data_IF_703637591963
#
_entry.id   IF_703637591963
#
_cell.length_a   1.000
_cell.length_b   1.000
_cell.length_c   1.000
_cell.angle_alpha   90.00
_cell.angle_beta   90.00
_cell.angle_gamma   90.00
#
_symmetry.space_group_name_H-M   'P 1'
#
loop_
_entity.id
_entity.type
_entity.pdbx_description
1 polymer ?
#
# COMPACT_ATOMS: atom_id res chain seq x y z
N UNK A 1 -39.91 -4.54 -51.71
CA UNK A 1 -41.11 -5.14 -51.29
C UNK A 1 -41.85 -4.93 -50.34
N UNK A 2 -43.39 -3.90 -50.76
CA UNK A 2 -44.35 -3.83 -49.88
C UNK A 2 -45.22 -4.85 -49.18
N UNK A 3 -45.75 -4.83 -48.23
CA UNK A 3 -46.63 -5.88 -47.65
C UNK A 3 -47.77 -4.72 -47.07
N UNK A 4 -48.61 -4.26 -47.43
CA UNK A 4 -50.08 -4.05 -46.60
C UNK A 4 -50.56 -5.22 -46.43
N UNK A 5 -51.77 -5.27 -45.38
CA UNK A 5 -53.03 -5.37 -44.87
C UNK A 5 -52.89 -5.84 -43.79
N UNK A 6 -54.58 -6.18 -42.60
CA UNK A 6 -55.55 -5.31 -42.94
C UNK A 6 -56.56 -5.80 -41.87
N UNK A 7 -57.08 -4.88 -40.86
CA UNK A 7 -58.16 -4.73 -39.73
C UNK A 7 -58.74 -5.98 -39.21
N UNK A 8 -59.94 -6.37 -38.86
CA UNK A 8 -60.38 -4.83 -37.83
C UNK A 8 -60.54 -5.08 -36.14
N UNK A 9 -60.84 -3.99 -35.80
CA UNK A 9 -61.44 -4.25 -34.37
C UNK A 9 -63.24 -4.51 -34.45
N UNK A 10 -63.07 -5.35 -33.35
CA UNK A 10 -64.80 -5.33 -32.81
C UNK A 10 -64.98 -5.52 -31.24
N UNK A 11 -65.77 -4.96 -30.55
CA UNK A 11 -66.02 -4.81 -29.85
C UNK A 11 -67.99 -5.27 -29.26
N UNK A 12 -68.09 -5.41 -27.60
CA UNK A 12 -69.45 -5.57 -27.13
C UNK A 12 -69.85 -6.70 -26.55
N UNK A 13 -70.78 -6.77 -25.55
CA UNK A 13 -71.05 -5.79 -24.27
C UNK A 13 -71.21 -6.51 -22.90
N UNK A 14 -70.87 -5.52 -21.91
CA UNK A 14 -71.22 -6.27 -20.40
C UNK A 14 -72.09 -7.29 -20.12
N UNK A 15 -72.10 -7.75 -18.75
CA UNK A 15 -72.60 -8.44 -17.53
C UNK A 15 -71.61 -8.57 -16.40
N UNK A 16 -72.84 -8.41 -15.38
CA UNK A 16 -71.86 -8.30 -13.76
C UNK A 16 -73.03 -9.49 -13.03
N UNK A 17 -72.25 -10.16 -12.13
CA UNK A 17 -72.58 -10.22 -10.88
C UNK A 17 -71.79 -11.27 -10.25
N UNK A 18 -71.31 -11.40 -9.14
CA UNK A 18 -71.53 -11.35 -7.69
C UNK A 18 -71.38 -13.08 -7.81
N UNK A 19 -70.33 -14.08 -6.98
CA UNK A 19 -70.12 -14.19 -5.73
C UNK A 19 -69.03 -14.93 -5.52
N UNK A 20 -68.63 -14.75 -4.21
CA UNK A 20 -68.18 -15.74 -3.19
C UNK A 20 -66.48 -16.53 -3.43
N UNK A 21 -65.52 -16.23 -2.87
CA UNK A 21 -64.91 -16.87 -1.64
C UNK A 21 -63.77 -17.68 -2.27
N UNK A 22 -62.12 -17.37 -1.45
CA UNK A 22 -61.51 -18.27 -1.25
C UNK A 22 -60.33 -18.61 -1.81
N UNK A 23 -59.17 -17.75 -1.91
CA UNK A 23 -58.11 -18.10 -1.49
C UNK A 23 -56.70 -16.53 -1.45
N UNK A 24 -57.17 -16.19 -0.52
CA UNK A 24 -56.03 -15.14 -0.17
C UNK A 24 -54.74 -15.96 -0.29
N UNK A 25 -53.98 -16.07 -1.27
CA UNK A 25 -52.49 -16.44 -1.21
C UNK A 25 -51.54 -15.33 -0.79
N UNK A 26 -51.41 -15.27 0.90
CA UNK A 26 -50.85 -14.49 0.80
C UNK A 26 -49.31 -14.57 0.22
N UNK A 27 -49.35 -14.03 -0.34
CA UNK A 27 -47.94 -13.59 -1.72
C UNK A 27 -46.90 -13.04 -0.27
N UNK A 28 -46.01 -13.91 -0.46
CA UNK A 28 -44.54 -13.91 0.17
C UNK A 28 -44.00 -12.72 0.37
N UNK A 29 -44.26 -11.33 0.75
CA UNK A 29 -43.39 -10.34 0.94
C UNK A 29 -42.13 -10.31 1.36
N UNK A 30 -41.15 -11.17 1.20
CA UNK A 30 -40.21 -11.55 1.82
C UNK A 30 -38.47 -11.57 0.79
N UNK A 31 -38.88 -11.07 0.06
CA UNK A 31 -36.94 -10.57 -0.95
C UNK A 31 -36.74 -9.38 -0.46
N UNK A 32 -37.67 -8.56 -0.36
CA UNK A 32 -37.42 -7.26 -1.40
C UNK A 32 -37.32 -6.10 0.63
N UNK A 33 -37.73 -7.07 1.88
CA UNK A 33 -37.31 -6.07 2.86
C UNK A 33 -35.77 -6.29 3.36
N UNK A 34 -34.95 -7.76 3.33
CA UNK A 34 -33.85 -7.72 4.05
C UNK A 34 -32.96 -6.94 2.81
N UNK A 35 -32.84 -6.29 1.46
CA UNK A 35 -32.45 -5.68 0.43
C UNK A 35 -31.98 -4.43 0.96
N UNK A 36 -34.09 -4.10 1.08
CA UNK A 36 -34.37 -2.45 1.55
C UNK A 36 -33.48 -2.08 2.90
N UNK A 37 -33.34 -2.87 4.41
CA UNK A 37 -32.84 -3.04 5.15
C UNK A 37 -31.51 -2.45 5.20
N UNK A 38 -30.95 -4.03 4.69
CA UNK A 38 -29.30 -3.51 3.95
C UNK A 38 -28.85 -2.25 3.40
N UNK A 39 -29.93 -1.42 2.43
CA UNK A 39 -29.54 -0.65 2.01
C UNK A 39 -29.68 0.88 2.81
N UNK A 40 -30.83 0.77 3.54
CA UNK A 40 -31.33 1.85 4.83
C UNK A 40 -29.92 1.79 5.56
N UNK A 41 -29.61 0.58 6.33
CA UNK A 41 -28.08 0.68 6.85
C UNK A 41 -26.95 0.73 5.97
N UNK A 42 -26.55 0.79 4.69
CA UNK A 42 -25.74 1.53 3.99
C UNK A 42 -25.60 2.81 3.86
N UNK A 43 -26.75 3.11 3.16
CA UNK A 43 -27.08 4.95 3.13
C UNK A 43 -27.09 5.44 3.92
N UNK A 44 -27.35 4.89 5.20
CA UNK A 44 -27.20 6.11 6.74
C UNK A 44 -25.46 6.04 6.72
N UNK A 45 -24.95 4.82 6.90
CA UNK A 45 -23.20 4.83 7.01
C UNK A 45 -22.55 5.75 5.92
N UNK A 46 -23.22 5.86 4.40
CA UNK A 46 -22.86 6.69 4.02
C UNK A 46 -22.51 8.07 3.89
N UNK A 47 -24.04 8.47 3.98
CA UNK A 47 -24.14 9.59 4.18
C UNK A 47 -23.50 10.09 5.87
N UNK A 48 -23.41 9.86 6.65
CA UNK A 48 -22.46 9.79 7.82
C UNK A 48 -20.53 10.25 7.24
N UNK A 49 -20.13 9.55 6.59
CA UNK A 49 -18.95 9.48 5.67
C UNK A 49 -19.41 10.68 5.05
N UNK A 50 -19.91 11.26 3.92
CA UNK A 50 -20.04 12.35 3.81
C UNK A 50 -20.10 14.03 4.62
N UNK A 51 -21.32 13.53 5.55
CA UNK A 51 -21.08 14.60 6.19
C UNK A 51 -20.30 14.83 7.67
N UNK A 52 -19.31 14.09 7.73
CA UNK A 52 -17.90 14.00 8.52
C UNK A 52 -16.75 14.91 7.53
N UNK A 53 -17.25 14.99 5.87
CA UNK A 53 -16.25 15.14 5.18
C UNK A 53 -14.97 14.43 4.67
N UNK A 54 -15.59 12.83 5.06
CA UNK A 54 -14.18 12.00 5.03
C UNK A 54 -14.40 11.06 3.84
N UNK A 55 -15.47 11.66 3.06
CA UNK A 55 -15.42 10.58 1.79
C UNK A 55 -14.52 10.66 0.62
N UNK A 56 -14.26 9.58 0.45
CA UNK A 56 -13.25 9.54 -0.60
C UNK A 56 -13.42 8.90 -1.92
N UNK A 57 -13.00 10.95 -3.12
CA UNK A 57 -13.54 10.92 -3.92
C UNK A 57 -12.04 9.85 -5.12
N UNK A 58 -12.33 9.39 -5.87
CA UNK A 58 -10.86 9.00 -6.61
C UNK A 58 -11.04 10.07 -8.02
N UNK A 59 -9.53 9.98 -8.15
CA UNK A 59 -9.48 11.49 -9.31
C UNK A 59 -8.88 10.19 -10.25
N UNK A 60 -8.92 10.53 -11.60
CA UNK A 60 -8.97 9.38 -12.69
C UNK A 60 -7.66 10.07 -13.37
N UNK A 61 -6.47 8.97 -13.13
CA UNK A 61 -5.27 9.38 -13.95
C UNK A 61 -5.41 8.92 -15.43
N UNK A 62 -5.11 9.55 -16.72
CA UNK A 62 -4.99 9.34 -18.03
C UNK A 62 -4.19 9.00 -18.56
N UNK A 63 -3.13 8.85 -18.32
CA UNK A 63 -1.55 9.19 -18.07
C UNK A 63 -0.88 7.76 -18.12
N UNK A 64 0.39 7.19 -18.47
CA UNK A 64 0.95 6.41 -17.77
C UNK A 64 1.40 7.61 -16.20
N UNK A 65 2.33 6.29 -15.36
CA UNK A 65 2.39 6.98 -14.39
C UNK A 65 4.52 7.52 -14.45
N UNK A 66 4.28 8.94 -13.37
CA UNK A 66 5.29 9.56 -13.70
C UNK A 66 5.35 10.77 -12.53
N UNK A 67 6.20 11.72 -12.80
CA UNK A 67 6.46 12.77 -12.17
C UNK A 67 5.38 13.64 -12.97
N UNK A 68 5.33 13.74 -14.17
CA UNK A 68 4.24 14.52 -14.78
C UNK A 68 2.80 13.85 -15.17
N UNK A 69 1.82 13.82 -15.33
CA UNK A 69 0.46 13.33 -15.18
C UNK A 69 -0.49 13.97 -15.80
N UNK A 70 -1.42 13.04 -16.33
CA UNK A 70 -2.64 13.77 -17.25
C UNK A 70 -3.97 13.69 -15.51
N UNK A 71 -4.69 14.07 -15.24
CA UNK A 71 -5.96 14.17 -14.38
C UNK A 71 -7.27 14.27 -15.21
N UNK A 72 -8.00 13.66 -15.52
CA UNK A 72 -9.31 13.84 -15.78
C UNK A 72 -9.95 15.11 -15.03
N UNK A 73 -10.63 15.70 -16.02
CA UNK A 73 -10.89 17.35 -15.28
C UNK A 73 -10.02 18.29 -15.07
N UNK A 74 -8.79 18.54 -15.36
CA UNK A 74 -7.90 19.14 -15.26
C UNK A 74 -6.86 19.30 -16.56
N UNK A 75 -6.68 20.85 -16.42
CA UNK A 75 -6.07 21.21 -17.55
C UNK A 75 -4.54 21.55 -17.73
N UNK A 76 -4.02 20.94 -18.52
CA UNK A 76 -1.93 20.82 -18.69
C UNK A 76 -1.58 19.61 -18.02
N UNK A 77 -0.24 19.75 -18.04
CA UNK A 77 0.56 18.70 -17.42
C UNK A 77 0.32 19.00 -15.58
N UNK A 78 -0.18 17.76 -14.91
CA UNK A 78 0.14 18.04 -13.52
C UNK A 78 1.33 17.30 -12.93
N UNK A 79 1.94 17.91 -11.92
CA UNK A 79 2.94 17.37 -11.42
C UNK A 79 2.36 16.39 -9.89
N UNK A 80 3.12 15.32 -10.31
CA UNK A 80 2.13 13.98 -9.45
C UNK A 80 3.31 14.39 -8.08
N UNK A 81 3.00 14.50 -6.52
CA UNK A 81 3.40 14.52 -5.84
C UNK A 81 3.22 13.63 -4.68
N UNK A 82 2.10 12.67 -4.77
CA UNK A 82 1.71 11.54 -3.70
C UNK A 82 1.63 9.92 -4.52
N UNK A 83 2.50 9.36 -5.40
CA UNK A 83 2.64 8.29 -5.90
C UNK A 83 3.85 8.16 -5.18
N UNK A 84 3.84 6.77 -4.45
CA UNK A 84 4.65 5.91 -4.35
C UNK A 84 6.02 5.43 -5.51
N UNK A 85 5.85 5.71 -6.24
CA UNK A 85 6.97 5.58 -7.51
C UNK A 85 8.35 6.40 -7.28
N UNK A 86 9.09 5.85 -5.76
CA UNK A 86 10.31 6.40 -5.45
C UNK A 86 11.27 6.49 -6.40
N UNK A 87 11.55 5.76 -7.24
CA UNK A 87 12.78 5.30 -8.38
C UNK A 87 12.29 6.32 -9.85
N UNK A 88 10.75 5.91 -9.96
CA UNK A 88 10.65 6.46 -11.65
C UNK A 88 10.56 5.51 -12.30
N UNK A 89 10.33 4.19 -11.50
CA UNK A 89 10.13 2.85 -12.36
C UNK A 89 9.06 2.55 -13.01
N UNK A 90 8.29 2.75 -12.57
CA UNK A 90 6.92 2.63 -12.93
C UNK A 90 6.87 2.80 -14.29
N UNK A 91 7.10 3.74 -15.32
CA UNK A 91 7.14 3.48 -16.46
C UNK A 91 8.66 4.11 -17.29
N UNK A 92 9.43 3.33 -16.44
CA UNK A 92 11.16 3.40 -16.84
C UNK A 92 11.01 1.97 -18.14
N UNK A 93 11.53 2.61 -19.54
CA UNK A 93 10.79 2.04 -20.61
C UNK A 93 11.76 0.65 -20.90
N UNK A 94 12.84 -0.05 -20.02
CA UNK A 94 13.36 -1.06 -19.76
C UNK A 94 12.44 -2.17 -18.90
N UNK A 95 12.23 -1.59 -17.93
CA UNK A 95 10.72 -2.27 -16.87
C UNK A 95 9.36 -2.46 -17.95
N UNK A 96 8.97 -1.80 -19.12
CA UNK A 96 8.17 -1.84 -19.54
C UNK A 96 8.79 -2.62 -20.99
N UNK A 97 9.33 -2.76 -21.46
CA UNK A 97 10.41 -3.57 -22.38
C UNK A 97 9.93 -4.87 -22.14
N UNK A 98 10.45 -5.25 -20.75
CA UNK A 98 10.67 -6.37 -19.89
C UNK A 98 9.36 -7.33 -19.60
N UNK A 99 8.51 -6.36 -19.07
CA UNK A 99 7.03 -7.00 -18.79
C UNK A 99 6.07 -7.03 -20.40
N UNK A 100 6.52 -6.64 -20.86
CA UNK A 100 6.19 -7.16 -23.05
C UNK A 100 6.62 -7.96 -23.36
N UNK A 101 8.05 -8.40 -23.60
CA UNK A 101 8.56 -9.70 -23.45
C UNK A 101 8.14 -10.89 -22.44
N UNK A 102 7.33 -10.29 -21.61
CA UNK A 102 7.23 -11.71 -20.94
C UNK A 102 5.89 -12.04 -20.99
N UNK A 103 4.93 -10.82 -21.29
CA UNK A 103 3.57 -11.27 -21.65
C UNK A 103 3.71 -12.04 -23.32
N UNK A 104 5.22 -11.53 -24.09
CA UNK A 104 4.93 -12.58 -25.61
C UNK A 104 5.36 -13.90 -25.30
N UNK A 105 6.85 -14.00 -24.21
CA UNK A 105 6.96 -15.35 -24.47
C UNK A 105 5.80 -16.21 -23.17
N UNK A 106 5.49 -15.86 -22.01
CA UNK A 106 4.72 -16.59 -21.27
C UNK A 106 3.21 -16.85 -20.93
N UNK A 107 2.49 -15.64 -22.00
CA UNK A 107 0.99 -15.20 -21.89
C UNK A 107 1.09 -14.45 -20.68
N UNK A 108 -0.42 -13.64 -20.92
CA UNK A 108 -1.51 -12.84 -19.81
C UNK A 108 -1.30 -13.26 -18.40
N UNK A 109 -1.32 -15.18 -18.15
CA UNK A 109 -1.54 -15.47 -16.72
C UNK A 109 -1.65 -16.54 -16.89
N UNK A 110 -1.85 -17.18 -15.47
CA UNK A 110 -1.59 -18.80 -15.53
C UNK A 110 -2.90 -19.59 -15.00
N UNK A 111 -3.79 -18.80 -14.86
CA UNK A 111 -5.20 -19.48 -14.08
C UNK A 111 -4.83 -20.46 -13.29
N UNK A 112 -3.99 -20.26 -12.52
CA UNK A 112 -3.33 -21.01 -11.42
C UNK A 112 -2.48 -20.78 -10.65
N UNK A 113 -2.67 -21.57 -9.13
CA UNK A 113 -1.59 -21.18 -7.82
C UNK A 113 -0.67 -21.80 -8.49
N UNK A 114 0.39 -21.19 -7.25
CA UNK A 114 2.19 -21.67 -7.63
C UNK A 114 2.24 -23.55 -8.08
N UNK A 115 1.58 -24.01 -6.65
CA UNK A 115 2.10 -25.39 -6.94
C UNK A 115 1.24 -26.50 -7.77
N UNK A 116 0.15 -26.25 -8.25
CA UNK A 116 -0.79 -26.96 -9.53
C UNK A 116 0.00 -26.37 -10.64
N UNK A 117 -0.09 -25.86 -11.51
CA UNK A 117 0.64 -25.17 -12.63
C UNK A 117 0.47 -23.81 -12.74
N UNK A 118 1.21 -22.82 -11.74
CA UNK A 118 1.05 -21.63 -12.23
C UNK A 118 2.44 -21.10 -11.45
N UNK A 119 3.74 -22.24 -11.34
CA UNK A 119 5.12 -21.74 -11.27
C UNK A 119 5.95 -21.76 -13.00
N UNK A 120 6.00 -20.82 -13.36
CA UNK A 120 7.38 -20.55 -14.37
C UNK A 120 8.49 -20.30 -13.73
N UNK A 121 9.59 -20.56 -14.75
CA UNK A 121 10.92 -20.10 -14.38
C UNK A 121 11.11 -18.86 -13.76
N UNK A 122 10.72 -18.08 -14.78
CA UNK A 122 10.49 -16.08 -14.36
C UNK A 122 10.11 -15.86 -13.09
N UNK A 123 9.50 -16.60 -11.84
CA UNK A 123 8.94 -16.71 -10.96
C UNK A 123 10.21 -17.48 -10.23
N UNK A 124 10.96 -18.48 -10.14
CA UNK A 124 11.94 -18.66 -9.55
C UNK A 124 13.40 -17.92 -9.59
N UNK A 125 13.59 -17.16 -10.89
CA UNK A 125 14.31 -16.33 -11.39
C UNK A 125 14.13 -15.11 -9.84
N UNK A 126 12.81 -14.78 -10.12
CA UNK A 126 12.91 -13.40 -9.30
C UNK A 126 12.89 -13.66 -8.22
N UNK A 127 12.56 -14.55 -7.34
CA UNK A 127 12.32 -15.33 -6.18
C UNK A 127 14.37 -14.97 -5.54
N UNK A 128 14.86 -15.71 -6.25
CA UNK A 128 16.71 -15.85 -6.40
C UNK A 128 16.83 -14.37 -6.49
N UNK A 129 16.66 -13.13 -7.58
CA UNK A 129 17.33 -12.22 -7.34
C UNK A 129 16.77 -11.28 -6.17
N UNK A 130 15.40 -11.06 -5.69
CA UNK A 130 15.11 -10.74 -4.32
C UNK A 130 16.47 -11.29 -3.33
N UNK A 131 15.91 -12.69 -2.99
CA UNK A 131 17.18 -13.07 -2.04
C UNK A 131 18.26 -12.72 -1.94
N UNK A 132 18.93 -12.62 -3.64
CA UNK A 132 20.17 -11.88 -3.20
C UNK A 132 20.21 -10.62 -3.44
N UNK A 133 19.37 -9.62 -3.70
CA UNK A 133 19.46 -8.20 -3.24
C UNK A 133 19.23 -8.28 -2.12
N UNK A 134 18.62 -8.51 -1.14
CA UNK A 134 18.60 -8.86 0.27
C UNK A 134 19.79 -9.51 1.24
N UNK A 135 20.74 -10.27 0.32
CA UNK A 135 21.51 -10.85 1.00
C UNK A 135 21.02 -12.21 1.96
N UNK A 136 19.64 -13.21 1.51
CA UNK A 136 19.22 -13.92 2.54
C UNK A 136 18.92 -15.26 1.59
N UNK A 137 19.02 -16.27 2.40
CA UNK A 137 18.59 -17.57 2.26
C UNK A 137 17.36 -18.04 1.20
N UNK A 138 16.54 -17.47 1.14
CA UNK A 138 15.37 -17.67 0.04
C UNK A 138 14.46 -16.71 -0.23
N UNK A 139 13.75 -16.54 -1.15
CA UNK A 139 12.54 -15.61 -1.05
C UNK A 139 11.01 -16.18 -1.56
N UNK A 140 10.24 -16.28 -1.12
CA UNK A 140 8.82 -16.44 -1.74
C UNK A 140 7.60 -15.41 -1.86
N UNK A 141 7.03 -15.27 -3.15
CA UNK A 141 6.27 -14.29 -3.85
C UNK A 141 4.90 -14.19 -3.31
N UNK A 142 4.01 -13.58 -3.25
CA UNK A 142 2.57 -12.82 -3.37
C UNK A 142 2.05 -11.90 -4.29
N UNK A 143 1.11 -11.87 -4.32
CA UNK A 143 -0.02 -11.45 -5.25
C UNK A 143 0.43 -9.83 -4.16
N UNK A 144 0.27 -9.31 -3.43
CA UNK A 144 0.61 -8.41 -3.21
C UNK A 144 1.26 -8.15 -1.47
N UNK A 145 2.32 -7.16 -1.27
CA UNK A 145 2.81 -7.38 0.43
C UNK A 145 2.14 -7.28 1.37
N UNK A 146 0.46 -7.05 0.60
CA UNK A 146 -0.68 -7.09 2.25
C UNK A 146 -0.62 -8.91 2.28
N UNK A 147 -0.63 -9.67 1.19
CA UNK A 147 -0.88 -11.31 1.63
C UNK A 147 0.15 -11.50 1.68
N UNK A 148 1.45 -11.28 2.04
CA UNK A 148 2.54 -11.20 2.04
C UNK A 148 2.57 -11.49 3.75
N UNK A 149 2.17 -9.94 4.57
CA UNK A 149 2.03 -9.88 5.65
C UNK A 149 0.97 -10.63 5.94
N UNK A 150 -0.02 -10.73 5.79
CA UNK A 150 -1.47 -11.87 6.03
C UNK A 150 -1.15 -13.42 6.12
N UNK A 151 -0.02 -13.59 5.15
CA UNK A 151 0.40 -15.10 5.21
C UNK A 151 1.48 -15.48 5.66
N UNK A 152 2.24 -14.63 7.01
CA UNK A 152 3.06 -14.97 7.66
C UNK A 152 2.99 -15.28 8.82
N UNK A 153 2.27 -14.38 9.82
CA UNK A 153 2.17 -14.67 11.05
C UNK A 153 1.78 -16.06 11.54
N UNK A 154 0.36 -16.62 11.39
CA UNK A 154 -0.25 -17.56 11.39
C UNK A 154 0.26 -19.03 11.15
N UNK A 155 1.83 -19.22 10.22
CA UNK A 155 2.25 -20.21 9.86
C UNK A 155 3.29 -20.45 10.43
N UNK A 156 4.12 -19.08 11.49
CA UNK A 156 5.01 -18.74 11.69
C UNK A 156 4.85 -19.32 13.43
N UNK A 157 4.24 -18.48 13.71
CA UNK A 157 3.77 -18.22 15.70
C UNK A 157 2.15 -19.29 15.73
N UNK A 158 2.69 -19.64 16.72
CA UNK A 158 0.90 -20.77 17.19
C UNK A 158 0.59 -19.97 18.82
N UNK A 159 0.12 -21.02 19.23
CA UNK A 159 -0.45 -20.34 20.95
C UNK A 159 -0.04 -20.00 22.15
N UNK A 160 2.08 -20.73 22.03
CA UNK A 160 2.97 -20.55 22.88
C UNK A 160 3.73 -19.80 22.41
N UNK A 161 3.71 -18.83 21.29
CA UNK A 161 4.57 -17.87 20.91
C UNK A 161 3.96 -16.20 21.32
N UNK A 162 4.92 -15.61 20.74
CA UNK A 162 4.35 -14.34 21.02
C UNK A 162 4.84 -13.16 19.90
N UNK A 163 3.82 -12.04 19.90
CA UNK A 163 4.36 -11.43 18.64
C UNK A 163 4.11 -10.21 19.20
N UNK A 164 4.97 -8.98 19.49
CA UNK A 164 5.09 -7.68 19.41
C UNK A 164 5.07 -6.84 18.64
N UNK A 165 4.34 -5.96 18.62
CA UNK A 165 3.88 -5.07 17.13
C UNK A 165 4.05 -3.25 17.39
N UNK A 166 4.48 -3.00 16.92
CA UNK A 166 4.68 -1.07 17.06
C UNK A 166 3.12 -1.51 17.22
N UNK A 167 2.52 0.21 17.63
CA UNK A 167 1.12 0.12 17.29
C UNK A 167 0.85 1.24 15.81
N UNK A 168 1.72 1.75 15.43
CA UNK A 168 1.46 2.33 13.53
C UNK A 168 2.07 1.81 12.81
N UNK A 169 1.97 0.05 13.33
CA UNK A 169 2.50 -1.03 12.14
C UNK A 169 1.41 -0.94 11.19
N UNK A 170 1.72 -1.25 9.55
CA UNK A 170 0.95 -1.09 8.77
C UNK A 170 -0.48 -1.80 8.90
N UNK A 171 -1.61 -1.61 8.21
CA UNK A 171 -2.50 -2.30 8.85
C UNK A 171 -2.96 -4.17 8.24
N UNK A 172 -1.94 -4.42 7.04
CA UNK A 172 -1.94 -5.75 6.43
C UNK A 172 -1.43 -6.54 7.61
N UNK A 173 -0.17 -6.33 8.45
CA UNK A 173 0.20 -6.63 9.53
C UNK A 173 -0.27 -6.68 10.38
N UNK A 174 -1.09 -5.87 10.81
CA UNK A 174 -2.11 -5.97 12.32
C UNK A 174 -3.44 -6.97 11.59
N UNK A 175 -4.28 -7.33 10.33
CA UNK A 175 -4.75 -7.72 10.10
C UNK A 175 -4.13 -9.61 10.28
N UNK A 176 -3.01 -9.36 9.63
CA UNK A 176 -2.12 -10.79 9.73
C UNK A 176 -1.90 -11.29 11.07
N UNK A 177 -1.31 -10.57 11.98
CA UNK A 177 -1.40 -10.67 13.56
C UNK A 177 -2.89 -11.28 14.26
N UNK A 178 -3.91 -10.83 12.82
CA UNK A 178 -5.22 -11.19 14.16
C UNK A 178 -5.89 -12.29 13.67
N UNK A 179 -4.87 -12.72 12.55
CA UNK A 179 -5.25 -14.50 12.05
C UNK A 179 -4.58 -15.36 12.80
N UNK A 180 -3.20 -14.91 13.71
CA UNK A 180 -2.02 -15.97 14.20
C UNK A 180 -3.31 -16.06 16.16
N UNK A 181 -2.87 -16.68 16.35
CA UNK A 181 -3.33 -17.72 17.85
C UNK A 181 -2.15 -16.77 18.94
N UNK A 182 -1.24 -16.41 18.74
CA UNK A 182 -0.23 -15.79 19.18
C UNK A 182 -0.89 -15.02 20.42
N UNK A 183 0.20 -14.91 21.65
CA UNK A 183 -0.14 -13.88 22.48
C UNK A 183 0.46 -12.42 21.60
N UNK A 184 -0.75 -11.45 21.62
CA UNK A 184 -0.52 -9.73 20.99
C UNK A 184 -0.15 -9.30 22.07
N UNK A 185 1.06 -8.43 21.75
CA UNK A 185 1.36 -7.29 22.99
C UNK A 185 1.78 -6.19 21.43
N UNK A 186 0.90 -5.12 22.07
CA UNK A 186 1.01 -3.94 21.63
C UNK A 186 2.31 -3.18 22.50
N UNK A 187 3.23 -2.60 21.57
CA UNK A 187 4.00 -1.19 22.34
C UNK A 187 3.90 -0.17 21.75
N UNK A 188 4.42 0.83 22.48
CA UNK A 188 3.91 2.31 22.03
C UNK A 188 4.78 2.62 20.79
N UNK A 189 4.24 3.47 19.91
CA UNK A 189 5.34 3.74 18.90
C UNK A 189 6.55 4.40 18.86
N UNK A 190 7.74 3.32 18.46
CA UNK A 190 9.03 3.30 18.68
C UNK A 190 9.62 3.80 19.78
N UNK A 191 8.83 3.32 21.08
CA UNK A 191 9.48 3.27 22.02
C UNK A 191 9.95 1.93 22.85
N UNK A 192 11.02 1.80 22.79
CA UNK A 192 11.99 0.45 23.15
C UNK A 192 11.82 0.62 25.20
N UNK A 193 11.20 1.04 25.71
CA UNK A 193 11.09 0.95 26.87
C UNK A 193 10.14 0.14 27.04
N UNK A 194 8.79 0.56 26.79
CA UNK A 194 7.51 -0.12 25.88
C UNK A 194 7.88 -1.86 25.46
N UNK A 195 8.62 -1.15 24.63
CA UNK A 195 8.92 -2.32 24.02
C UNK A 195 9.58 -3.64 24.72
N UNK A 196 10.50 -2.99 25.76
CA UNK A 196 11.43 -4.15 26.98
C UNK A 196 10.64 -4.70 27.69
N UNK A 197 9.48 -4.19 28.07
CA UNK A 197 8.43 -4.28 29.18
C UNK A 197 7.63 -5.30 28.65
N UNK A 198 7.46 -5.38 27.12
CA UNK A 198 6.19 -6.63 26.75
C UNK A 198 7.17 -7.99 26.14
N UNK A 199 8.68 -7.43 26.22
CA UNK A 199 9.61 -8.76 25.88
C UNK A 199 10.06 -9.55 27.53
N UNK A 200 9.93 -8.54 28.20
CA UNK A 200 9.68 -9.40 29.80
C UNK A 200 8.32 -10.12 29.94
N UNK A 201 7.42 -9.52 29.24
CA UNK A 201 6.12 -10.03 29.71
C UNK A 201 5.57 -11.41 29.09
N UNK A 202 6.63 -11.41 27.87
CA UNK A 202 6.72 -12.95 26.64
C UNK A 202 7.60 -13.10 27.24
N UNK A 203 8.37 -13.25 28.24
CA UNK A 203 9.50 -14.68 28.49
C UNK A 203 9.09 -15.71 28.99
N UNK A 204 8.29 -16.59 28.59
CA UNK A 204 6.92 -17.56 28.73
C UNK A 204 6.91 -18.33 27.69
N UNK A 205 7.16 -17.44 26.24
CA UNK A 205 6.45 -17.70 25.44
C UNK A 205 7.78 -18.58 24.36
N UNK A 206 7.37 -19.73 23.85
CA UNK A 206 8.47 -20.81 23.20
C UNK A 206 9.43 -19.76 21.65
N UNK A 207 8.65 -19.00 21.56
CA UNK A 207 8.90 -18.25 20.01
C UNK A 207 8.25 -16.64 20.68
N UNK A 208 9.33 -15.52 19.83
CA UNK A 208 9.12 -13.98 20.07
C UNK A 208 9.47 -13.48 18.97
N UNK A 209 8.53 -12.70 18.29
CA UNK A 209 8.58 -11.65 17.27
C UNK A 209 8.35 -10.59 17.44
N UNK A 210 9.41 -9.82 17.28
CA UNK A 210 9.25 -8.41 17.16
C UNK A 210 9.05 -7.75 15.72
N UNK A 211 7.90 -6.93 15.59
CA UNK A 211 7.37 -6.81 14.45
C UNK A 211 7.55 -5.13 13.93
N UNK A 212 7.69 -4.97 13.12
CA UNK A 212 7.61 -2.92 12.77
C UNK A 212 7.81 -2.93 11.15
N UNK A 213 6.88 -1.94 10.71
CA UNK A 213 7.67 -0.89 9.52
C UNK A 213 9.15 -0.82 9.68
N UNK A 214 9.66 -1.12 8.79
CA UNK A 214 10.82 -0.31 9.01
C UNK A 214 11.15 1.36 8.44
N UNK A 215 9.83 1.74 7.50
CA UNK A 215 9.41 3.03 7.04
C UNK A 215 8.19 2.94 7.36
N UNK A 216 7.61 4.28 8.60
CA UNK A 216 6.09 4.24 9.17
C UNK A 216 5.88 5.49 7.92
N UNK A 217 4.57 4.85 6.63
CA UNK A 217 4.35 4.95 5.87
C UNK A 217 4.01 6.92 5.65
N UNK A 218 3.35 7.21 7.11
CA UNK A 218 2.45 8.47 7.07
C UNK A 218 3.35 9.39 7.78
N UNK A 219 4.55 9.19 8.23
CA UNK A 219 5.61 10.04 9.25
C UNK A 219 7.09 10.50 8.42
N UNK A 220 7.37 9.35 7.91
CA UNK A 220 8.15 9.03 6.86
C UNK A 220 9.91 8.47 8.12
N UNK A 221 8.96 8.19 9.35
CA UNK A 221 9.96 8.18 10.77
C UNK A 221 10.64 6.23 10.31
N UNK A 222 12.04 6.16 10.50
CA UNK A 222 12.85 5.09 10.32
C UNK A 222 12.91 4.62 11.96
N UNK A 223 12.24 2.87 11.89
CA UNK A 223 12.30 2.54 13.37
C UNK A 223 13.51 2.51 14.10
N UNK A 224 13.59 2.04 15.52
CA UNK A 224 14.58 2.61 15.94
C UNK A 224 15.88 0.77 15.87
N UNK A 225 15.71 0.76 14.80
CA UNK A 225 16.04 -1.05 14.71
C UNK A 225 17.49 -1.30 15.31
N UNK A 226 18.34 -0.59 15.39
CA UNK A 226 19.16 -0.74 16.06
C UNK A 226 19.20 -1.16 17.44
N UNK A 227 18.51 -0.15 18.43
CA UNK A 227 17.85 -0.92 19.92
C UNK A 227 16.80 -1.63 20.08
N UNK A 228 16.04 -1.99 18.62
CA UNK A 228 14.93 -3.57 18.63
C UNK A 228 15.70 -4.34 18.31
N UNK A 229 17.18 -4.16 17.77
CA UNK A 229 18.09 -5.44 17.63
C UNK A 229 18.53 -6.16 18.66
N UNK A 230 19.09 -4.92 19.49
CA UNK A 230 20.07 -5.03 21.23
C UNK A 230 19.37 -5.41 22.06
N UNK A 231 17.25 -5.26 22.16
CA UNK A 231 16.29 -6.23 22.64
C UNK A 231 16.30 -7.42 22.30
N UNK A 232 16.17 -7.74 21.17
CA UNK A 232 15.89 -8.41 20.59
C UNK A 232 16.59 -10.10 20.92
N UNK A 233 18.01 -9.57 21.00
CA UNK A 233 19.25 -10.45 21.45
C UNK A 233 19.14 -10.83 22.65
N UNK A 234 18.90 -9.44 23.32
CA UNK A 234 19.26 -9.83 24.96
C UNK A 234 17.83 -10.62 25.62
N UNK A 235 16.74 -10.21 24.81
CA UNK A 235 15.67 -11.66 25.44
C UNK A 235 15.96 -12.91 24.55
N UNK A 236 16.58 -13.03 23.51
CA UNK A 236 16.06 -13.69 22.67
C UNK A 236 14.75 -13.85 21.60
N UNK A 237 14.48 -12.69 21.00
CA UNK A 237 13.50 -13.05 20.06
C UNK A 237 14.12 -12.59 18.70
N UNK A 238 12.76 -12.85 17.76
CA UNK A 238 13.29 -12.55 16.01
C UNK A 238 13.02 -10.95 15.84
N UNK A 239 13.45 -11.00 14.92
CA UNK A 239 13.03 -9.62 14.21
C UNK A 239 12.91 -9.88 12.55
N UNK A 240 11.34 -8.91 12.76
CA UNK A 240 10.58 -9.28 11.45
C UNK A 240 10.17 -7.50 10.73
N UNK A 241 10.67 -7.01 9.79
CA UNK A 241 10.50 -5.49 9.36
C UNK A 241 9.75 -5.65 7.53
N UNK A 242 8.63 -4.56 7.79
CA UNK A 242 8.25 -4.23 6.63
C UNK A 242 9.03 -3.29 5.86
N UNK A 243 9.71 -3.51 4.88
CA UNK A 243 10.41 -2.82 4.25
C UNK A 243 9.32 -2.30 2.83
N UNK A 244 8.32 -2.18 2.72
CA UNK A 244 7.43 -1.61 1.91
C UNK A 244 7.78 0.03 1.19
N UNK A 245 8.48 1.04 2.35
CA UNK A 245 8.58 2.13 2.41
C UNK A 245 10.03 2.20 1.98
N UNK A 246 10.90 1.26 2.05
CA UNK A 246 12.19 1.43 2.11
C UNK A 246 13.07 0.76 1.30
N UNK A 247 12.70 -0.64 0.45
CA UNK A 247 13.44 -1.21 -0.33
C UNK A 247 13.47 -0.51 -1.52
N UNK A 248 14.76 -0.51 -2.19
CA UNK A 248 15.53 0.22 -3.50
C UNK A 248 16.04 1.41 -3.52
N UNK A 249 15.40 2.11 -2.07
CA UNK A 249 16.37 3.64 -1.33
C UNK A 249 16.78 3.93 -0.62
N UNK A 250 16.69 3.38 0.38
CA UNK A 250 17.45 2.88 1.70
C UNK A 250 18.66 2.04 1.59
N UNK A 251 19.90 2.92 2.54
CA UNK A 251 20.93 1.81 2.44
C UNK A 251 21.73 2.49 1.27
N UNK A 252 23.49 1.89 1.42
CA UNK A 252 24.34 2.14 0.05
C UNK A 252 23.82 1.46 -0.93
N UNK A 253 23.81 0.44 -1.13
CA UNK A 253 22.37 -0.28 -2.15
C UNK A 253 21.16 -0.25 -2.34
N UNK A 254 20.48 0.65 -1.45
CA UNK A 254 18.98 0.38 -1.26
C UNK A 254 18.61 -0.54 -0.57
N UNK A 255 19.04 -1.19 0.01
CA UNK A 255 17.98 -2.58 -0.07
C UNK A 255 17.16 -2.40 1.48
N UNK A 256 17.27 -1.37 2.24
CA UNK A 256 16.34 -1.02 2.90
C UNK A 256 16.77 -0.83 4.85
N UNK A 257 15.89 -0.43 5.68
CA UNK A 257 16.50 -0.22 6.81
C UNK A 257 17.58 -0.68 7.47
N UNK A 258 17.70 -2.06 7.31
CA UNK A 258 18.78 -2.77 8.14
C UNK A 258 19.92 -2.23 7.26
N UNK A 259 19.84 -2.27 5.62
CA UNK A 259 21.67 -1.76 5.55
C UNK A 259 21.71 -0.71 6.03
N UNK A 260 20.53 0.78 6.14
CA UNK A 260 20.96 1.44 5.90
C UNK A 260 21.93 2.04 7.75
N UNK A 261 21.64 1.10 8.53
CA UNK A 261 21.25 1.05 10.37
C UNK A 261 22.13 0.10 10.39
N UNK A 262 23.38 -0.45 9.20
CA UNK A 262 24.25 -1.82 9.43
C UNK A 262 23.54 -2.95 10.68
N UNK A 263 22.63 -3.53 10.59
CA UNK A 263 21.85 -4.46 11.51
C UNK A 263 21.33 -5.52 10.36
N UNK A 264 22.18 -5.64 9.28
CA UNK A 264 21.20 -6.32 8.34
C UNK A 264 21.37 -7.84 9.06
N UNK A 265 22.04 -8.49 9.87
CA UNK A 265 22.36 -9.69 10.11
C UNK A 265 21.69 -10.36 11.59
N UNK A 266 21.29 -8.96 11.80
CA UNK A 266 20.52 -8.91 13.30
C UNK A 266 18.95 -9.00 12.83
N UNK A 267 18.59 -8.69 11.52
CA UNK A 267 17.29 -8.45 10.90
C UNK A 267 16.99 -9.96 10.24
N UNK A 268 15.77 -10.83 10.74
CA UNK A 268 15.32 -12.35 10.94
C UNK A 268 14.77 -12.25 9.48
N UNK A 269 13.49 -11.84 9.29
CA UNK A 269 12.29 -11.49 7.96
C UNK A 269 12.72 -10.08 7.55
N UNK A 270 12.36 -9.98 6.34
CA UNK A 270 11.89 -9.15 5.67
C UNK A 270 10.88 -9.62 4.43
N UNK A 271 9.82 -8.20 4.59
CA UNK A 271 8.44 -8.53 3.97
C UNK A 271 8.48 -6.98 2.88
N UNK A 272 8.28 -6.82 1.58
CA UNK A 272 8.18 -5.83 0.82
C UNK A 272 7.71 -6.20 -0.57
N UNK A 273 7.35 -4.96 -1.11
CA UNK A 273 6.36 -4.91 -2.19
C UNK A 273 7.46 -4.38 -3.47
N UNK A 274 6.44 -4.99 -4.63
CA UNK A 274 7.07 -4.73 -6.07
C UNK A 274 6.16 -3.64 -6.57
N UNK A 275 4.64 -3.29 -5.50
CA UNK A 275 3.99 -1.89 -6.12
C UNK A 275 4.55 -0.79 -5.77
N UNK A 276 5.79 -0.40 -5.25
CA UNK A 276 6.22 0.85 -4.95
C UNK A 276 7.74 1.19 -5.97
N UNK A 277 8.97 1.20 -5.15
CA UNK A 277 10.06 1.31 -5.56
C UNK A 277 10.50 0.44 -6.80
N UNK A 278 9.90 -0.30 -6.88
CA UNK A 278 10.37 -1.53 -7.79
C UNK A 278 9.49 -2.07 -8.95
N UNK A 279 9.36 -1.43 -9.29
CA UNK A 279 8.80 -0.95 -10.99
C UNK A 279 7.04 -0.64 -10.79
N UNK A 280 6.48 -0.23 -9.53
CA UNK A 280 5.35 -0.09 -9.07
C UNK A 280 4.04 -1.02 -9.96
N UNK A 281 4.26 -2.45 -10.12
CA UNK A 281 3.13 -2.72 -10.90
C UNK A 281 2.41 -3.48 -9.65
N UNK A 282 2.85 -4.42 -9.69
CA UNK A 282 1.88 -5.57 -8.46
C UNK A 282 2.80 -6.23 -7.46
N UNK A 283 2.66 -6.91 -6.50
CA UNK A 283 3.42 -7.99 -5.65
C UNK A 283 4.19 -7.80 -4.29
N UNK A 284 4.12 -8.40 -3.82
CA UNK A 284 4.91 -8.53 -2.48
C UNK A 284 5.71 -10.21 -2.25
N UNK A 285 6.69 -9.90 -0.95
CA UNK A 285 7.03 -11.18 -0.99
C UNK A 285 7.67 -11.15 0.20
N UNK A 286 8.32 -12.21 0.73
CA UNK A 286 8.92 -12.47 2.40
C UNK A 286 10.44 -12.73 1.87
N UNK A 287 11.31 -12.43 2.19
CA UNK A 287 12.93 -13.08 2.45
C UNK A 287 13.54 -13.13 4.17
N UNK A 288 13.97 -14.17 4.28
CA UNK A 288 14.69 -14.65 5.51
C UNK A 288 15.35 -16.08 5.27
N UNK A 289 15.10 -16.80 6.61
CA UNK A 289 15.90 -18.42 6.14
C UNK A 289 14.88 -19.13 5.74
N UNK A 290 16.02 -20.17 4.78
CA UNK A 290 15.70 -21.11 3.87
C UNK A 290 14.31 -22.20 4.27
N UNK A 291 14.38 -22.48 6.14
CA UNK A 291 13.09 -23.12 6.85
C UNK A 291 11.74 -22.48 7.01
N UNK A 292 12.04 -20.99 6.69
CA UNK A 292 10.96 -20.59 7.31
C UNK A 292 10.30 -20.20 6.02
N UNK A 293 11.04 -20.18 4.57
CA UNK A 293 10.26 -19.94 3.40
C UNK A 293 9.65 -21.00 2.84
N UNK A 294 10.59 -21.81 3.04
CA UNK A 294 10.46 -23.30 2.68
C UNK A 294 8.97 -23.78 3.12
N UNK A 295 8.62 -23.52 4.43
CA UNK A 295 7.34 -23.95 5.34
C UNK A 295 6.03 -23.05 4.57
N UNK A 296 6.32 -21.84 4.88
CA UNK A 296 5.64 -20.50 3.86
C UNK A 296 4.77 -21.03 2.46
N UNK A 297 5.48 -21.97 2.17
CA UNK A 297 5.23 -22.59 0.52
C UNK A 297 4.61 -23.49 0.59
N UNK A 298 4.56 -24.30 2.11
CA UNK A 298 3.18 -25.44 2.54
C UNK A 298 2.33 -24.86 3.28
N UNK A 299 2.13 -23.81 3.79
CA UNK A 299 1.09 -23.46 4.48
C UNK A 299 0.71 -21.80 4.35
N UNK A 300 1.46 -20.97 3.87
CA UNK A 300 0.51 -19.42 3.39
C UNK A 300 -0.39 -20.02 2.99
N UNK A 301 -1.84 -19.51 3.35
CA UNK A 301 -2.77 -19.62 2.71
C UNK A 301 -2.87 -18.79 1.39
N UNK A 302 -2.65 -17.30 1.66
CA UNK A 302 -2.44 -16.52 0.54
C UNK A 302 -1.62 -17.01 -0.82
N UNK A 303 -0.74 -18.07 0.35
CA UNK A 303 -0.37 -18.76 -1.44
C UNK A 303 -0.65 -19.72 -1.94
N UNK A 304 -1.15 -20.58 -1.06
CA UNK A 304 -1.36 -21.77 -1.84
C UNK A 304 -3.13 -21.75 -2.47
N UNK A 305 -4.06 -20.72 -2.14
CA UNK A 305 -5.18 -20.27 -2.40
C UNK A 305 -5.15 -19.21 -3.36
N UNK A 306 -4.56 -18.44 -4.10
CA UNK A 306 -4.61 -17.70 -4.95
C UNK A 306 -3.69 -17.74 -6.31
N UNK A 307 -4.09 -16.71 -6.99
CA UNK A 307 -3.53 -17.26 -8.59
C UNK A 307 -1.77 -16.76 -8.46
N UNK A 308 -0.96 -17.18 -9.56
CA UNK A 308 0.03 -16.92 -9.46
C UNK A 308 0.11 -15.04 -9.90
N UNK A 309 1.44 -14.57 -9.50
CA UNK A 309 1.44 -12.94 -10.27
C UNK A 309 1.77 -13.48 -11.66
N UNK A 310 0.67 -12.54 -12.69
CA UNK A 310 0.88 -12.27 -14.21
C UNK A 310 2.57 -12.31 -14.59
N UNK A 311 3.06 -13.01 -15.46
CA UNK A 311 3.69 -13.11 -16.68
C UNK A 311 4.49 -11.39 -16.74
N UNK A 312 3.68 -10.66 -17.01
CA UNK A 312 4.27 -9.43 -17.53
C UNK A 312 4.50 -8.45 -16.23
N UNK A 313 4.27 -8.58 -14.95
CA UNK A 313 4.04 -8.03 -13.81
C UNK A 313 5.57 -8.43 -12.94
N UNK A 314 5.68 -10.24 -13.13
CA UNK A 314 7.08 -11.04 -12.82
C UNK A 314 8.54 -10.21 -13.89
N UNK A 315 7.79 -9.98 -15.46
CA UNK A 315 9.20 -9.35 -15.76
C UNK A 315 9.66 -8.35 -15.65
N UNK A 316 8.25 -7.53 -15.14
CA UNK A 316 8.72 -6.03 -15.28
C UNK A 316 9.60 -5.90 -13.93
N UNK A 317 9.17 -6.75 -12.80
CA UNK A 317 9.98 -6.63 -10.93
C UNK A 317 11.60 -7.36 -11.51
N UNK A 318 11.15 -8.33 -12.26
CA UNK A 318 12.64 -8.82 -12.10
C UNK A 318 13.42 -7.73 -13.11
N UNK A 319 13.23 -6.66 -13.85
CA UNK A 319 14.28 -5.78 -14.45
C UNK A 319 14.59 -4.73 -13.41
N UNK A 320 13.39 -4.01 -13.10
CA UNK A 320 13.49 -3.07 -11.72
C UNK A 320 14.16 -3.33 -10.82
N UNK A 321 14.11 -4.88 -10.13
CA UNK A 321 15.68 -5.16 -9.31
C UNK A 321 17.14 -5.38 -10.12
N UNK A 322 16.99 -6.20 -11.41
CA UNK A 322 18.05 -5.75 -11.65
C UNK A 322 18.85 -4.26 -12.31
N UNK A 323 18.06 -3.67 -12.42
CA UNK A 323 18.75 -2.43 -12.62
C UNK A 323 18.95 -1.67 -11.01
N UNK A 324 18.66 -2.07 -9.91
CA UNK A 324 18.93 -1.53 -8.57
C UNK A 324 20.31 -2.47 -8.19
N UNK A 325 20.61 -3.84 -8.76
CA UNK A 325 21.78 -4.61 -8.35
C UNK A 325 22.94 -4.02 -9.02
N UNK A 326 22.65 -3.70 -10.33
CA UNK A 326 23.70 -3.15 -10.88
C UNK A 326 24.58 -1.32 -10.65
N UNK A 327 23.30 -0.65 -10.37
CA UNK A 327 23.60 0.57 -9.47
C UNK A 327 22.56 1.03 -8.79
N UNK A 328 23.20 2.15 -7.47
CA UNK A 328 22.25 2.75 -7.03
C UNK A 328 21.95 4.01 -7.03
N UNK A 329 22.67 4.58 -8.56
CA UNK A 329 22.65 6.06 -8.86
C UNK A 329 21.23 6.84 -8.76
N UNK A 330 20.17 6.23 -9.22
CA UNK A 330 18.50 6.60 -9.09
C UNK A 330 18.10 7.36 -7.73
N UNK A 331 18.56 5.97 -6.88
CA UNK A 331 18.36 6.47 -5.25
C UNK A 331 19.16 7.19 -4.62
N UNK A 332 20.14 7.38 -5.29
CA UNK A 332 21.48 8.79 -4.47
C UNK A 332 20.66 10.23 -5.07
N UNK A 333 19.97 10.31 -6.32
CA UNK A 333 19.33 11.25 -7.07
C UNK A 333 18.22 12.15 -5.65
N UNK A 334 17.75 10.93 -5.23
CA UNK A 334 16.69 11.15 -4.49
C UNK A 334 16.69 12.29 -3.07
N UNK A 335 17.66 11.97 -2.47
CA UNK A 335 18.79 12.54 -1.10
C UNK A 335 18.06 13.88 -1.30
N UNK A 336 19.56 14.97 -2.63
CA UNK A 336 19.10 16.35 -2.59
C UNK A 336 17.92 16.94 -2.89
N UNK A 337 17.05 15.92 -3.90
CA UNK A 337 15.42 16.63 -3.91
C UNK A 337 14.80 16.75 -2.61
N UNK A 338 14.67 15.23 -2.24
CA UNK A 338 14.01 15.57 -0.70
C UNK A 338 14.89 16.72 0.11
N UNK A 339 16.16 17.35 -0.20
CA UNK A 339 16.06 18.14 0.84
C UNK A 339 16.19 19.36 0.55
N UNK A 340 16.22 19.71 -0.91
CA UNK A 340 15.82 20.73 -1.54
C UNK A 340 14.32 20.86 -1.18
N UNK A 341 13.35 20.16 -1.34
CA UNK A 341 11.77 20.14 -1.05
C UNK A 341 11.96 20.65 0.05
N UNK A 342 12.45 20.22 1.63
CA UNK A 342 12.24 20.27 2.82
C UNK A 342 12.69 21.34 3.36
N UNK A 343 13.50 22.10 2.50
CA UNK A 343 14.52 23.04 2.91
C UNK A 343 13.47 24.36 2.55
N UNK A 344 13.34 24.23 1.04
CA UNK A 344 11.87 25.21 0.57
C UNK A 344 10.71 25.66 1.32
N UNK A 345 9.94 24.17 1.77
CA UNK A 345 9.12 24.20 2.59
C UNK A 345 9.30 24.72 3.99
N UNK A 346 9.97 24.33 4.59
CA UNK A 346 10.35 25.17 6.53
C UNK A 346 11.06 27.07 5.99
N UNK A 347 11.77 26.89 4.86
CA UNK A 347 12.08 28.46 4.80
C UNK A 347 10.99 29.24 4.59
N UNK A 348 9.88 28.85 3.75
CA UNK A 348 8.20 28.85 3.70
C UNK A 348 7.55 29.56 4.76
N UNK A 349 7.81 28.72 5.66
CA UNK A 349 7.33 28.15 7.09
C UNK A 349 6.38 27.43 7.39
N UNK A 350 6.41 26.35 6.89
CA UNK A 350 5.64 25.07 6.82
C UNK A 350 6.65 24.25 7.93
N UNK A 351 5.19 23.62 8.54
CA UNK A 351 6.00 22.61 9.33
C UNK A 351 5.83 20.85 8.67
N UNK A 352 7.37 20.55 8.62
CA UNK A 352 7.82 19.13 7.80
C UNK A 352 8.20 18.19 9.31
N UNK A 353 7.18 16.87 9.32
CA UNK A 353 7.49 16.13 9.98
C UNK A 353 8.43 14.90 9.70
N UNK A 354 9.37 14.50 10.09
CA UNK A 354 10.08 13.43 10.20
C UNK A 354 11.40 13.84 9.76
N UNK A 355 12.28 12.99 9.60
CA UNK A 355 13.98 13.08 8.55
C UNK A 355 14.03 13.22 7.65
N UNK A 356 15.33 12.59 6.75
CA UNK A 356 15.94 12.51 5.55
C UNK A 356 14.97 11.66 4.36
N UNK A 357 13.52 10.72 5.03
CA UNK A 357 12.65 10.32 4.00
C UNK A 357 11.77 11.26 3.07
N UNK A 358 12.10 10.83 1.33
CA UNK A 358 11.56 11.09 0.51
C UNK A 358 10.00 11.28 0.82
N UNK A 359 9.23 10.40 1.52
CA UNK A 359 8.15 10.96 2.38
C UNK A 359 8.48 12.42 3.34
N UNK A 360 7.57 13.46 2.91
CA UNK A 360 7.62 14.74 3.07
C UNK A 360 5.98 15.12 3.85
N UNK A 361 5.96 14.87 5.13
CA UNK A 361 4.73 15.13 5.25
C UNK A 361 4.40 16.55 5.93
N UNK A 362 3.63 17.53 5.09
CA UNK A 362 3.10 18.84 6.01
C UNK A 362 2.09 19.17 7.04
N UNK A 363 2.53 19.25 7.61
CA UNK A 363 1.58 19.37 8.89
C UNK A 363 0.58 20.39 8.87
N UNK A 364 -0.87 20.32 8.87
CA UNK A 364 -1.72 21.32 8.86
C UNK A 364 -2.82 21.31 9.87
N UNK A 365 -2.93 19.80 10.37
CA UNK A 365 -3.43 19.52 12.48
C UNK A 365 -5.58 19.51 11.72
N UNK A 366 -6.02 20.31 10.88
CA UNK A 366 -7.47 20.13 10.52
C UNK A 366 -7.80 19.20 9.07
N UNK A 367 -8.43 19.10 9.24
CA UNK A 367 -9.21 17.35 8.11
C UNK A 367 -9.74 18.59 6.76
N UNK A 368 -10.10 19.28 6.91
CA UNK A 368 -10.78 20.24 5.75
C UNK A 368 -9.74 20.79 5.25
N UNK A 369 -8.98 21.57 6.12
CA UNK A 369 -8.12 22.55 5.78
C UNK A 369 -6.99 21.38 4.71
N UNK A 370 -6.56 20.36 5.03
CA UNK A 370 -6.04 19.36 4.14
C UNK A 370 -6.38 18.97 3.18
N UNK A 371 -7.93 18.74 2.93
CA UNK A 371 -8.90 18.48 1.64
C UNK A 371 -8.79 19.80 1.09
N UNK A 372 -9.17 20.58 1.22
CA UNK A 372 -8.85 22.33 0.66
C UNK A 372 -7.78 22.69 -0.29
N UNK A 373 -6.80 22.77 0.72
CA UNK A 373 -5.50 23.12 0.43
C UNK A 373 -5.00 21.81 -1.06
N UNK A 374 -5.24 20.27 -0.85
CA UNK A 374 -4.92 19.71 -2.37
C UNK A 374 -5.68 19.71 -3.05
N UNK A 375 -7.43 20.26 -2.85
CA UNK A 375 -7.41 20.55 -3.71
C UNK A 375 -7.58 21.85 -5.04
N UNK A 376 -6.67 22.74 -4.04
CA UNK A 376 -6.26 24.19 -4.57
C UNK A 376 -4.58 23.82 -5.22
N UNK A 377 -4.21 23.14 -4.39
CA UNK A 377 -2.67 22.83 -5.19
C UNK A 377 -3.14 22.00 -6.33
N UNK A 378 -3.90 20.81 -6.64
CA UNK A 378 -3.96 20.43 -8.23
C UNK A 378 -4.71 21.69 -9.27
N UNK A 379 -5.57 22.83 -9.17
CA UNK A 379 -5.60 23.65 -9.65
C UNK A 379 -4.54 24.61 -10.24
N UNK A 380 -3.63 24.40 -9.22
CA UNK A 380 -2.09 24.91 -9.75
C UNK A 380 -1.19 24.04 -10.54
N UNK A 381 -1.76 23.14 -10.61
CA UNK A 381 -1.11 21.79 -11.44
C UNK A 381 -0.21 20.90 -10.84
N UNK A 382 -0.81 20.52 -9.31
CA UNK A 382 0.26 19.62 -8.35
C UNK A 382 -0.61 18.78 -7.62
N UNK A 383 -0.30 17.50 -8.22
CA UNK A 383 -1.16 16.46 -7.35
C UNK A 383 -0.91 16.08 -6.02
N UNK A 384 -1.68 16.56 -5.04
CA UNK A 384 -1.19 15.98 -3.68
C UNK A 384 -2.14 15.38 -2.66
N UNK A 385 -2.18 14.59 -1.95
CA UNK A 385 -3.21 14.31 -1.12
C UNK A 385 -3.14 14.39 0.17
N UNK A 386 -4.47 15.08 0.69
CA UNK A 386 -4.62 15.24 2.53
C UNK A 386 -4.70 13.73 2.85
N UNK A 387 -4.32 13.26 4.16
CA UNK A 387 -4.55 12.64 5.10
C UNK A 387 -4.95 13.18 6.58
N UNK A 388 -6.49 12.52 6.70
CA UNK A 388 -6.97 12.49 7.80
C UNK A 388 -7.34 11.33 8.89
N UNK A 389 -8.31 11.28 10.41
CA UNK A 389 -8.77 10.47 10.27
C UNK A 389 -9.55 9.66 9.69
N UNK A 390 -9.45 8.33 9.42
CA UNK A 390 -8.62 7.22 10.41
C UNK A 390 -7.63 7.09 10.48
N UNK A 391 -7.01 7.40 8.99
CA UNK A 391 -5.66 7.54 8.48
C UNK A 391 -4.64 7.65 9.61
N UNK A 392 -5.04 8.98 9.62
CA UNK A 392 -3.90 9.35 10.58
C UNK A 392 -4.85 10.35 12.48
N UNK A 393 -4.19 10.17 13.45
CA UNK A 393 -4.69 10.75 14.54
C UNK A 393 -5.44 12.38 14.32
N UNK A 394 -7.08 12.20 15.17
CA UNK A 394 -8.02 13.65 14.88
C UNK A 394 -7.00 14.98 15.57
N UNK A 395 -6.57 15.99 14.66
CA UNK A 395 -5.64 16.90 15.07
C UNK A 395 -4.35 16.93 14.23
N UNK A 396 -4.43 15.64 13.45
CA UNK A 396 -2.75 15.57 12.51
C UNK A 396 -3.02 15.12 11.53
N UNK A 397 -4.32 16.18 10.73
CA UNK A 397 -4.31 15.90 9.38
C UNK A 397 -2.66 16.72 8.69
N UNK A 398 -2.52 16.33 7.47
CA UNK A 398 -1.44 16.26 6.79
C UNK A 398 -1.73 16.18 5.17
N UNK A 399 -1.00 17.13 4.47
CA UNK A 399 -0.80 16.33 2.98
C UNK A 399 0.79 15.47 3.43
N UNK A 400 0.75 14.20 2.28
CA UNK A 400 2.28 13.59 2.47
C UNK A 400 2.78 13.64 1.09
N UNK A 401 3.30 14.75 0.81
CA UNK A 401 4.23 14.90 -0.38
C UNK A 401 5.47 13.19 -0.22
N UNK A 402 5.66 13.17 -1.81
CA UNK A 402 6.31 11.90 -1.95
C UNK A 402 7.40 12.04 -3.00
N UNK A 403 9.32 12.24 -2.80
CA UNK A 403 9.65 12.98 -3.40
C UNK A 403 9.81 11.26 -4.37
N UNK A 404 10.02 11.54 -5.81
CA UNK A 404 10.85 11.02 -7.07
C UNK A 404 12.49 11.22 -7.33
N UNK A 405 13.05 9.83 -7.57
CA UNK A 405 14.00 10.54 -8.53
C UNK A 405 13.73 10.86 -9.96
N UNK A 406 12.40 10.41 -10.22
CA UNK A 406 12.35 11.39 -11.39
C UNK A 406 11.87 12.48 -11.54
N UNK A 407 11.49 13.05 -10.45
CA UNK A 407 11.21 14.63 -9.79
C UNK A 407 12.58 14.95 -10.38
N UNK A 408 12.39 16.60 -11.54
CA UNK A 408 13.39 17.41 -11.37
C UNK A 408 13.32 18.81 -10.54
N UNK A 409 14.41 19.57 -10.42
CA UNK A 409 14.25 20.78 -9.34
C UNK A 409 13.93 21.70 -9.56
N UNK A 410 13.29 21.77 -11.04
CA UNK A 410 12.10 22.59 -11.38
C UNK A 410 10.49 22.32 -11.05
N UNK A 411 10.31 20.80 -10.85
CA UNK A 411 9.10 20.70 -10.51
C UNK A 411 9.07 20.64 -8.84
N UNK A 412 10.55 20.52 -7.98
CA UNK A 412 10.46 20.47 -6.70
C UNK A 412 9.45 22.16 -6.35
N UNK A 413 10.88 22.99 -7.30
CA UNK A 413 10.92 24.24 -6.72
C UNK A 413 9.23 24.82 -7.07
N UNK A 414 8.81 24.39 -8.28
CA UNK A 414 7.43 24.62 -8.82
C UNK A 414 5.81 24.44 -7.31
N UNK A 415 6.46 23.33 -7.09
CA UNK A 415 5.77 22.34 -6.48
C UNK A 415 5.92 23.49 -4.97
N UNK A 416 6.50 23.47 -4.66
CA UNK A 416 7.29 24.34 -3.11
C UNK A 416 6.41 25.87 -3.32
N UNK A 417 6.53 26.53 -4.65
CA UNK A 417 6.01 27.71 -5.03
C UNK A 417 4.20 27.68 -4.53
N UNK A 418 3.58 26.48 -5.23
CA UNK A 418 1.89 26.34 -5.12
C UNK A 418 1.79 25.91 -3.69
N UNK A 419 2.97 25.72 -2.91
CA UNK A 419 2.64 25.26 -1.53
C UNK A 419 2.11 26.76 -0.74
N UNK A 420 3.42 27.73 -1.31
CA UNK A 420 3.52 29.00 -0.73
C UNK A 420 1.97 29.44 -1.11
N UNK A 421 1.65 29.57 -2.16
CA UNK A 421 0.68 30.40 -3.03
C UNK A 421 -0.97 29.95 -1.80
N UNK A 422 -0.94 28.23 -1.59
CA UNK A 422 -1.96 27.62 -1.09
C UNK A 422 -1.85 28.32 0.46
N UNK A 423 -1.07 28.00 0.97
CA UNK A 423 -0.58 28.10 2.42
C UNK A 423 -0.92 29.33 2.55
N UNK A 424 -0.76 30.44 1.92
CA UNK A 424 -0.78 32.03 2.38
C UNK A 424 -2.75 31.99 1.81
N UNK A 425 -3.48 31.38 1.17
CA UNK A 425 -4.71 31.77 0.82
C UNK A 425 -5.39 31.02 1.74
N UNK A 426 -4.78 30.10 2.31
CA UNK A 426 -5.50 29.19 4.09
C UNK A 426 -4.98 30.21 4.84
N UNK A 427 -4.45 30.94 5.17
CA UNK A 427 -3.61 31.41 6.05
C UNK A 427 -2.99 30.23 7.10
N UNK A 428 -1.92 29.44 6.93
CA UNK A 428 -1.33 28.60 6.99
C UNK A 428 0.30 28.99 6.99
N UNK A 429 1.02 29.51 6.53
CA UNK A 429 1.82 30.76 6.61
C UNK A 429 1.52 32.29 6.24
N UNK A 430 2.41 32.57 6.84
CA UNK A 430 2.10 34.77 6.16
C UNK A 430 2.41 35.21 5.06
#
# INVERSE_FOLDING_TARGET
MSLHALFPKLSLPLRGLQLLRSRTLTASSRPYGAVAQARSVLETELESIRVAGTWKGERVITSKQGAHISVDGSSGDILNFCANNYLGLSSHPEVIQAGIEALQKYGAGLSSVRFICGTQDLHKNLEQKLAQFHEREDCILYASCFDANAGLFEVLLGPEDAVLSDELNHASIIDGIRLCRAKRLRYKHMDLNDLEDKLKESQSSRLRLVVTDGVFSMDGDVAPLVGICDLAEQYGALVFIDECHATGFLGIRGRGTDELLGVMDRVHIVNSTLGKALGGAAGGYTVGPKPLIDLLRQRSRPYLFSNSLPPPVVGSATRAVELLLASNEIAQSMAAKTMRFRNGMTQAGFTIAGAAHPICPVMLGDARLASLMADDMLKLGVYVIGFSYPVVPKGKARIRVQISAAHTDSDIDRTVDAFIQTGRKHGVIS
#
